data_IF_296923915263
#
_entry.id   IF_296923915263
#
_cell.length_a   1.000
_cell.length_b   1.000
_cell.length_c   1.000
_cell.angle_alpha   90.00
_cell.angle_beta   90.00
_cell.angle_gamma   90.00
#
_symmetry.space_group_name_H-M   'P 1'
#
loop_
_entity.id
_entity.type
_entity.pdbx_description
1 polymer ?
#
# COMPACT_ATOMS: atom_id res chain seq x y z
N UNK A 1 -0.19 7.21 -13.35
CA UNK A 1 -0.69 5.79 -13.75
C UNK A 1 0.75 4.89 -13.85
N UNK A 2 1.54 5.29 -14.30
CA UNK A 2 2.83 4.40 -14.83
C UNK A 2 3.37 3.63 -13.34
N UNK A 3 3.64 4.52 -11.97
CA UNK A 3 4.15 4.64 -11.24
C UNK A 3 3.20 3.21 -10.38
N UNK A 4 1.56 3.17 -10.43
CA UNK A 4 0.49 2.56 -10.14
C UNK A 4 0.65 0.98 -10.24
N UNK A 5 0.82 1.06 -11.28
CA UNK A 5 1.02 -0.37 -12.37
C UNK A 5 2.32 -0.75 -12.10
N UNK A 6 3.67 -0.32 -12.29
CA UNK A 6 4.66 -0.66 -11.63
C UNK A 6 4.47 -1.33 -10.36
N UNK A 7 4.09 -0.44 -9.46
CA UNK A 7 4.03 -1.16 -7.70
C UNK A 7 3.41 -1.95 -7.47
N UNK A 8 1.67 -2.74 -8.41
CA UNK A 8 0.95 -3.51 -8.04
C UNK A 8 1.48 -4.66 -8.90
N UNK A 9 2.54 -5.06 -10.33
CA UNK A 9 2.91 -5.73 -11.18
C UNK A 9 4.32 -6.32 -9.88
N UNK A 10 5.18 -5.33 -9.32
CA UNK A 10 6.07 -5.57 -8.53
C UNK A 10 5.94 -6.60 -7.34
N UNK A 11 4.38 -6.45 -6.51
CA UNK A 11 3.73 -6.52 -5.34
C UNK A 11 3.39 -8.18 -5.84
N UNK A 12 2.59 -8.23 -7.00
CA UNK A 12 2.38 -9.50 -7.47
C UNK A 12 3.85 -10.46 -7.91
N UNK A 13 5.01 -9.89 -8.33
CA UNK A 13 5.74 -10.93 -8.44
C UNK A 13 6.59 -11.19 -7.20
N UNK A 14 6.47 -10.36 -6.25
CA UNK A 14 6.69 -10.61 -4.75
C UNK A 14 6.28 -12.03 -4.22
N UNK A 15 4.96 -11.85 -4.30
CA UNK A 15 4.29 -12.56 -4.02
C UNK A 15 4.23 -14.12 -4.82
N UNK A 16 4.14 -14.14 -6.03
CA UNK A 16 4.31 -15.60 -7.08
C UNK A 16 5.85 -15.99 -6.59
N UNK A 17 6.96 -15.13 -5.82
CA UNK A 17 8.04 -15.79 -5.41
C UNK A 17 8.25 -16.56 -4.15
N UNK A 18 8.04 -15.74 -3.33
CA UNK A 18 7.27 -16.24 -2.13
C UNK A 18 6.28 -17.01 -1.81
N UNK A 19 5.75 -17.56 -2.79
CA UNK A 19 4.48 -18.83 -3.01
C UNK A 19 5.25 -20.46 -2.10
N UNK A 20 3.99 -20.49 -1.07
CA UNK A 20 4.21 -21.69 -0.43
C UNK A 20 4.83 -21.33 1.08
N UNK A 21 5.46 -19.73 0.78
CA UNK A 21 6.30 -19.72 2.26
C UNK A 21 5.56 -18.36 2.81
N UNK A 22 6.19 -18.10 4.23
CA UNK A 22 5.42 -17.00 5.29
C UNK A 22 5.93 -15.47 4.49
N UNK A 23 4.91 -14.75 4.32
CA UNK A 23 5.37 -13.27 3.64
C UNK A 23 4.27 -12.58 4.30
N UNK A 24 4.62 -11.50 4.80
CA UNK A 24 3.83 -10.06 5.66
C UNK A 24 4.08 -9.17 4.63
N UNK A 25 3.45 -8.54 4.24
CA UNK A 25 3.44 -7.46 2.97
C UNK A 25 2.55 -6.62 3.37
N UNK A 26 3.30 -5.02 3.78
CA UNK A 26 2.38 -3.76 3.87
C UNK A 26 3.19 -3.01 2.94
N UNK A 27 1.92 -2.04 2.79
CA UNK A 27 2.25 -1.01 1.80
C UNK A 27 1.51 0.19 1.88
N UNK A 28 2.63 1.15 2.46
CA UNK A 28 2.16 2.15 2.71
C UNK A 28 1.92 3.18 2.20
N UNK A 29 1.03 3.81 1.81
CA UNK A 29 0.46 5.09 0.53
C UNK A 29 0.30 6.12 1.47
N UNK A 30 0.88 7.09 1.07
CA UNK A 30 1.09 8.66 1.28
C UNK A 30 1.39 9.70 0.14
N UNK A 31 1.38 10.95 0.50
CA UNK A 31 0.91 11.94 -0.26
C UNK A 31 0.69 11.97 -1.40
N UNK A 32 0.56 11.93 -2.82
CA UNK A 32 0.00 12.30 -3.56
C UNK A 32 -0.84 10.97 -4.79
N UNK A 33 -0.01 10.06 -3.81
CA UNK A 33 -0.25 8.49 -3.75
C UNK A 33 -2.16 7.96 -3.31
N UNK A 34 -2.28 8.79 -2.17
CA UNK A 34 -3.61 8.66 -1.63
C UNK A 34 -4.59 8.26 -2.81
N UNK A 35 -5.41 8.73 -4.00
CA UNK A 35 -6.03 7.85 -4.88
C UNK A 35 -6.26 6.74 -5.22
N UNK A 36 -5.00 5.85 -5.48
CA UNK A 36 -5.21 4.62 -5.80
C UNK A 36 -5.54 3.74 -4.23
N UNK A 37 -5.92 4.09 -3.23
CA UNK A 37 -6.87 3.44 -1.98
C UNK A 37 -8.17 3.92 -2.12
N UNK A 38 -8.59 4.98 -3.18
CA UNK A 38 -10.07 5.29 -2.93
C UNK A 38 -11.02 4.31 -4.41
N UNK A 39 -11.87 4.13 -3.71
CA UNK A 39 -13.09 3.54 -4.06
C UNK A 39 -13.61 3.45 -5.52
N UNK A 40 -12.83 5.34 -6.27
CA UNK A 40 -12.83 5.19 -7.29
C UNK A 40 -11.59 4.74 -8.21
N UNK A 41 -10.95 4.17 -7.58
CA UNK A 41 -9.46 4.09 -8.30
C UNK A 41 -9.74 2.83 -9.22
N UNK A 42 -8.82 3.38 -10.26
CA UNK A 42 -8.76 2.52 -11.25
C UNK A 42 -8.18 1.10 -11.34
N UNK A 43 -7.64 0.52 -10.25
CA UNK A 43 -6.91 -0.05 -9.76
C UNK A 43 -7.65 -0.91 -8.99
N UNK A 44 -8.76 -0.99 -8.38
CA UNK A 44 -9.54 -1.37 -7.05
C UNK A 44 -9.75 -2.93 -7.36
N UNK A 45 -9.89 -4.12 -8.46
CA UNK A 45 -10.09 -4.79 -8.63
C UNK A 45 -8.40 -5.65 -7.99
N UNK A 46 -7.44 -5.18 -9.06
CA UNK A 46 -5.93 -5.83 -8.24
C UNK A 46 -5.87 -5.75 -6.95
N UNK A 47 -5.73 -4.62 -6.44
CA UNK A 47 -5.89 -4.27 -5.11
C UNK A 47 -6.44 -5.12 -4.20
N UNK A 48 -7.84 -5.38 -4.23
CA UNK A 48 -8.27 -6.56 -3.55
C UNK A 48 -7.79 -7.84 -3.82
N UNK A 49 -7.71 -7.83 -5.06
CA UNK A 49 -7.05 -9.42 -5.56
C UNK A 49 -5.51 -9.52 -4.57
N UNK A 50 -4.62 -8.29 -4.84
CA UNK A 50 -3.32 -8.18 -3.66
C UNK A 50 -4.57 -8.88 -2.40
N UNK A 51 -4.86 -7.87 -1.97
CA UNK A 51 -5.51 -8.15 -0.12
C UNK A 51 -5.79 -9.55 -0.26
N UNK A 52 -6.71 -10.14 -1.07
CA UNK A 52 -7.19 -11.95 -0.70
C UNK A 52 -5.61 -12.26 -0.41
N UNK A 53 -4.72 -11.93 -1.21
CA UNK A 53 -3.43 -12.45 -1.09
C UNK A 53 -2.55 -12.21 0.25
N UNK A 54 -3.29 -11.62 1.07
CA UNK A 54 -2.23 -11.23 2.22
C UNK A 54 -1.71 -10.09 2.43
N UNK A 55 -1.81 -8.66 1.53
CA UNK A 55 -1.07 -7.95 1.05
C UNK A 55 -2.39 -6.61 2.32
N UNK A 56 -1.29 -6.04 3.11
CA UNK A 56 -2.34 -4.78 3.90
C UNK A 56 -1.89 -3.90 3.48
N UNK A 57 -3.20 -2.85 2.86
CA UNK A 57 -2.42 -1.45 2.09
C UNK A 57 -3.24 -0.41 3.81
N UNK A 58 -2.34 0.26 3.86
CA UNK A 58 -1.76 1.65 4.89
C UNK A 58 -2.21 2.44 4.17
N UNK A 59 -3.02 3.42 4.76
CA UNK A 59 -3.13 4.60 4.43
C UNK A 59 -2.94 5.99 5.47
N UNK A 60 -1.80 7.01 5.14
CA UNK A 60 -1.29 7.76 6.06
C UNK A 60 -2.28 8.86 6.28
N UNK A 61 -2.49 8.90 7.81
CA UNK A 61 -3.94 10.10 7.97
C UNK A 61 -2.99 11.81 7.79
N UNK A 62 -1.79 11.38 8.26
CA UNK A 62 -1.19 13.18 7.65
C UNK A 62 -1.35 13.66 6.23
N UNK A 63 -1.58 12.39 5.15
CA UNK A 63 -1.69 12.86 3.96
C UNK A 63 -3.06 13.04 3.65
N UNK A 64 -3.96 12.24 4.63
CA UNK A 64 -5.51 12.60 4.31
C UNK A 64 -5.44 14.08 5.00
N UNK A 65 -5.37 14.84 6.26
CA UNK A 65 -5.07 15.97 6.71
C UNK A 65 -4.36 16.79 5.58
N UNK A 66 -3.02 17.00 5.08
CA UNK A 66 -2.41 17.49 4.26
C UNK A 66 -3.20 18.00 3.02
N UNK A 67 -3.82 16.92 2.18
CA UNK A 67 -4.35 17.16 0.91
C UNK A 67 -5.87 17.53 1.00
N UNK A 68 -6.58 17.45 2.26
CA UNK A 68 -7.82 18.12 2.46
C UNK A 68 -8.59 16.54 1.65
N UNK A 69 -7.96 15.21 1.62
CA UNK A 69 -8.52 14.11 1.04
C UNK A 69 -9.68 14.06 1.62
N UNK A 70 -11.19 13.96 0.90
CA UNK A 70 -11.99 13.55 1.04
C UNK A 70 -12.65 12.61 0.11
N UNK A 71 -12.65 10.82 0.23
CA UNK A 71 -12.58 9.81 -0.41
C UNK A 71 -13.54 8.80 0.37
N UNK A 72 -14.60 7.71 -0.33
CA UNK A 72 -14.30 6.77 0.37
C UNK A 72 -13.42 5.53 -0.15
N UNK A 73 -12.52 5.03 1.23
CA UNK A 73 -11.52 4.05 0.87
C UNK A 73 -11.85 2.67 0.40
N UNK A 74 -11.43 1.76 -0.50
CA UNK A 74 -11.49 0.75 -0.58
C UNK A 74 -11.45 -0.52 0.67
N UNK A 75 -12.66 -1.03 0.69
CA UNK A 75 -12.86 -2.58 1.76
C UNK A 75 -11.20 -2.86 2.58
N UNK A 76 -10.77 -2.44 3.49
CA UNK A 76 -9.64 -3.14 4.54
C UNK A 76 -8.39 -2.32 4.15
N UNK A 77 -9.00 -0.75 3.92
CA UNK A 77 -7.51 -0.01 3.85
C UNK A 77 -7.47 0.42 5.52
N UNK A 78 -6.42 0.40 6.25
CA UNK A 78 -6.25 0.65 7.47
C UNK A 78 -5.81 2.16 7.30
N UNK A 79 -6.25 3.00 8.00
CA UNK A 79 -5.74 4.46 8.21
C UNK A 79 -4.44 4.47 9.57
N UNK A 80 -3.32 4.67 8.92
CA UNK A 80 -2.10 4.72 10.12
C UNK A 80 -1.75 5.93 10.67
N UNK A 81 -1.24 6.68 11.75
CA UNK A 81 -1.18 8.13 12.04
C UNK A 81 0.22 9.09 10.94
N UNK A 82 1.01 8.23 10.98
CA UNK A 82 2.23 8.45 10.22
C UNK A 82 2.56 7.67 9.42
N UNK A 83 2.74 7.90 7.78
CA UNK A 83 3.03 6.75 7.10
C UNK A 83 4.79 6.34 7.21
N UNK A 84 5.52 7.49 7.02
CA UNK A 84 6.77 7.08 7.07
C UNK A 84 7.35 6.66 9.22
N UNK A 85 6.81 7.34 10.17
CA UNK A 85 6.93 7.03 10.91
C UNK A 85 6.79 4.91 11.29
N UNK A 86 4.98 4.61 10.51
CA UNK A 86 5.14 3.24 10.20
C UNK A 86 6.42 2.58 9.80
N UNK A 87 7.23 3.59 8.24
CA UNK A 87 7.96 2.61 7.68
C UNK A 87 9.43 2.49 8.46
N UNK A 88 9.77 3.54 9.61
CA UNK A 88 11.04 3.47 10.30
C UNK A 88 10.79 2.62 11.14
N UNK A 89 9.26 2.46 12.32
CA UNK A 89 8.89 0.96 13.05
C UNK A 89 9.31 -0.31 12.19
N UNK A 90 8.59 -0.40 11.36
CA UNK A 90 9.01 -1.79 10.67
C UNK A 90 10.65 -2.36 10.43
N UNK A 91 10.79 -0.80 9.87
CA UNK A 91 12.48 -1.35 9.52
C UNK A 91 13.03 -1.76 10.45
N UNK A 92 12.96 -1.19 11.60
CA UNK A 92 13.90 -1.01 12.98
C UNK A 92 13.33 -2.13 13.68
N UNK A 93 12.26 -3.54 13.33
CA UNK A 93 11.67 -4.52 13.48
C UNK A 93 12.33 -5.45 13.10
N UNK A 94 13.17 -5.13 11.72
CA UNK A 94 14.16 -6.02 11.06
C UNK A 94 13.36 -5.89 9.48
N UNK A 95 12.29 -5.45 9.17
CA UNK A 95 11.50 -5.43 7.91
C UNK A 95 12.29 -4.97 6.70
N UNK A 96 12.43 -5.92 5.19
CA UNK A 96 12.70 -5.23 4.08
C UNK A 96 11.94 -4.14 4.14
N UNK A 97 12.90 -3.07 3.42
CA UNK A 97 11.81 -1.33 2.68
C UNK A 97 12.23 -2.21 1.29
N UNK A 98 11.19 -1.59 0.40
CA UNK A 98 11.03 -1.73 -0.89
C UNK A 98 10.48 -0.45 -1.14
N UNK A 99 11.07 0.77 -1.96
CA UNK A 99 10.40 1.74 -2.49
C UNK A 99 9.96 1.48 -4.15
N UNK A 100 8.49 1.60 -4.45
CA UNK A 100 8.29 1.33 -5.81
C UNK A 100 8.02 2.01 -6.96
N UNK A 101 9.24 2.23 -7.40
CA UNK A 101 9.43 3.58 -8.34
C UNK A 101 10.04 5.42 -8.13
N UNK A 102 10.79 5.98 -8.61
CA UNK A 102 11.10 7.57 -8.62
C UNK A 102 9.93 8.23 -8.79
#
# INVERSE_FOLDING_TARGET
MAVHRALLRQLGNLLVYFEGRLLKAEVVVHGQAYPLLSEESAYREEIMSLQGRGVQWLLCANTIRSLSASASWLPGVRIIPAGVGHLVERQLEGWAYLRAGE
#
